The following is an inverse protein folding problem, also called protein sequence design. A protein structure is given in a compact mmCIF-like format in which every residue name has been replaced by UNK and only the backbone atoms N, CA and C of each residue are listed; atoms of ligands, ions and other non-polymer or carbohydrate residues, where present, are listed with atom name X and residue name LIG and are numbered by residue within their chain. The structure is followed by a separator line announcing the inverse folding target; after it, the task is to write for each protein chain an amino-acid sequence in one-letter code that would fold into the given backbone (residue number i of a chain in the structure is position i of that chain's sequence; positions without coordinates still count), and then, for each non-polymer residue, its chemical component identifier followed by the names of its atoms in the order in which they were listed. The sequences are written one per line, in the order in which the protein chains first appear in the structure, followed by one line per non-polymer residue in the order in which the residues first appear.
data_IF_120751284157
#
_entry.id   IF_120751284157
#
_cell.length_a   1.000
_cell.length_b   1.000
_cell.length_c   1.000
_cell.angle_alpha   90.00
_cell.angle_beta   90.00
_cell.angle_gamma   90.00
#
_symmetry.space_group_name_H-M   'P 1'
#
loop_
_entity.id
_entity.type
_entity.pdbx_description
1 polymer ?
#
# COMPACT_ATOMS: atom_id res chain seq x y z
N UNK A 1 33.17 41.15 61.13
CA UNK A 1 33.38 40.63 59.83
C UNK A 1 32.33 39.97 59.27
N UNK A 2 31.62 40.27 58.83
CA UNK A 2 30.39 38.88 57.89
C UNK A 2 30.90 38.26 56.57
N UNK A 3 31.02 37.12 56.67
CA UNK A 3 30.98 36.62 55.56
C UNK A 3 29.67 36.15 54.98
N UNK A 4 29.39 37.04 53.61
CA UNK A 4 27.97 36.74 52.66
C UNK A 4 28.69 35.48 51.89
N UNK A 5 27.94 34.42 52.02
CA UNK A 5 28.75 33.25 51.22
C UNK A 5 27.23 33.38 49.71
N UNK A 6 27.97 33.40 48.58
CA UNK A 6 27.07 33.63 47.33
C UNK A 6 26.46 32.34 47.22
N UNK A 7 25.11 31.70 47.07
CA UNK A 7 25.03 30.84 46.50
C UNK A 7 24.34 31.13 45.13
N UNK A 8 25.77 29.97 44.49
CA UNK A 8 25.45 30.31 42.66
C UNK A 8 24.44 29.33 42.50
N UNK A 9 22.77 29.47 42.35
CA UNK A 9 22.17 28.54 41.58
C UNK A 9 22.85 28.35 40.62
N UNK A 10 23.05 26.93 39.95
CA UNK A 10 23.52 26.78 38.80
C UNK A 10 21.75 25.56 38.27
N UNK A 11 20.81 26.58 37.33
CA UNK A 11 20.03 26.63 36.74
C UNK A 11 20.68 25.26 35.82
N UNK A 12 20.20 24.21 36.08
CA UNK A 12 20.63 23.14 34.54
C UNK A 12 19.52 23.39 33.97
N UNK A 13 19.27 24.46 32.73
CA UNK A 13 18.29 24.05 31.84
C UNK A 13 18.83 22.88 30.90
N UNK A 14 17.67 21.76 31.17
CA UNK A 14 17.77 20.97 30.19
C UNK A 14 16.50 21.09 28.99
N UNK A 15 17.48 21.34 28.10
CA UNK A 15 16.78 21.58 26.61
C UNK A 15 16.76 20.04 26.50
N UNK A 16 15.30 20.22 26.41
CA UNK A 16 14.69 18.51 26.21
C UNK A 16 14.85 18.82 24.43
N UNK A 17 16.02 18.24 23.97
CA UNK A 17 15.93 18.66 22.39
C UNK A 17 15.02 17.48 21.81
N UNK A 18 13.60 18.01 22.08
CA UNK A 18 12.58 17.33 21.38
C UNK A 18 13.27 16.98 19.73
N UNK A 19 14.20 15.88 19.37
CA UNK A 19 14.67 15.58 18.72
C UNK A 19 13.93 15.06 17.49
N UNK A 20 13.48 16.48 16.61
CA UNK A 20 12.16 16.43 15.86
C UNK A 20 12.48 14.74 15.12
N UNK A 21 11.47 13.92 15.35
CA UNK A 21 11.57 12.26 14.71
C UNK A 21 11.18 12.66 13.30
N UNK A 22 11.93 12.62 12.43
CA UNK A 22 11.77 12.38 11.21
C UNK A 22 10.12 11.95 10.76
N UNK A 23 9.11 12.34 10.84
CA UNK A 23 7.85 12.16 10.31
C UNK A 23 7.78 11.33 8.83
N UNK A 24 7.75 9.67 8.14
CA UNK A 24 7.71 9.31 7.23
C UNK A 24 6.01 9.13 6.96
N UNK A 25 5.46 10.41 6.20
CA UNK A 25 4.36 9.97 5.40
C UNK A 25 4.19 9.52 4.52
N UNK A 26 2.86 8.10 5.03
CA UNK A 26 2.98 6.97 3.88
C UNK A 26 2.37 7.57 2.39
N UNK A 27 2.07 6.92 1.36
CA UNK A 27 1.66 7.43 0.27
C UNK A 27 0.42 7.56 0.19
N UNK A 28 -0.89 7.16 0.82
CA UNK A 28 -1.99 7.28 0.95
C UNK A 28 -1.85 8.79 1.67
N UNK A 29 -1.16 9.12 2.90
CA UNK A 29 -1.69 10.22 3.51
C UNK A 29 -0.86 11.38 2.74
N UNK A 30 -0.10 11.05 1.80
CA UNK A 30 0.86 12.50 0.81
C UNK A 30 -0.44 12.48 -0.15
N UNK A 31 -1.17 11.51 -0.67
CA UNK A 31 -2.30 11.52 -1.57
C UNK A 31 -2.81 12.66 -0.94
N UNK A 32 -4.24 12.32 0.17
CA UNK A 32 -4.74 13.20 0.96
C UNK A 32 -4.34 14.81 1.28
N UNK A 33 -3.14 15.28 1.18
CA UNK A 33 -2.28 16.30 1.51
C UNK A 33 -2.20 16.92 0.23
N UNK A 34 -2.08 16.13 -1.17
CA UNK A 34 -2.25 17.17 -2.17
C UNK A 34 -3.65 16.73 -2.73
N UNK A 35 -4.27 16.71 -2.00
CA UNK A 35 -5.59 16.88 -2.27
C UNK A 35 -6.43 15.96 -3.44
N UNK A 36 -5.66 14.84 -3.46
CA UNK A 36 -6.55 13.53 -4.50
C UNK A 36 -6.25 14.03 -5.75
N UNK A 37 -5.02 15.22 -5.94
CA UNK A 37 -4.90 15.66 -7.31
C UNK A 37 -4.96 14.46 -8.29
N UNK A 38 -4.21 13.62 -8.43
CA UNK A 38 -3.93 12.59 -9.52
C UNK A 38 -5.52 11.60 -9.84
N UNK A 39 -6.23 11.41 -8.78
CA UNK A 39 -7.06 10.45 -8.74
C UNK A 39 -8.63 11.35 -9.34
N UNK A 40 -8.74 13.34 -9.30
CA UNK A 40 -9.62 13.93 -9.94
C UNK A 40 -10.23 13.31 -11.21
N UNK A 41 -11.76 13.02 -11.32
CA UNK A 41 -11.94 12.80 -12.64
C UNK A 41 -11.83 11.81 -12.84
N UNK A 42 -11.40 10.70 -12.59
CA UNK A 42 -11.20 9.78 -12.91
C UNK A 42 -12.42 8.40 -12.35
N UNK A 43 -12.52 7.56 -12.53
CA UNK A 43 -13.32 6.14 -11.92
C UNK A 43 -12.43 5.15 -11.61
N UNK A 44 -11.85 5.25 -9.84
CA UNK A 44 -10.58 4.67 -9.52
C UNK A 44 -10.89 3.38 -8.68
N UNK A 45 -10.47 2.13 -9.05
CA UNK A 45 -10.24 1.39 -8.59
C UNK A 45 -9.06 0.93 -7.08
N UNK A 46 -9.28 0.52 -6.38
CA UNK A 46 -8.41 0.01 -5.21
C UNK A 46 -7.56 -1.02 -5.18
N UNK A 47 -6.55 -1.41 -5.34
CA UNK A 47 -6.44 -2.94 -4.90
C UNK A 47 -4.99 -2.49 -3.52
N UNK A 48 -5.96 -3.39 -2.40
CA UNK A 48 -5.52 -3.54 -0.95
C UNK A 48 -5.96 -4.41 0.01
N UNK A 49 -5.47 -4.53 1.13
CA UNK A 49 -5.88 -5.31 1.82
C UNK A 49 -5.64 -4.61 3.02
N UNK A 50 -5.57 -5.56 4.45
CA UNK A 50 -5.75 -4.61 5.93
C UNK A 50 -4.83 -3.77 6.43
N UNK A 51 -3.62 -4.15 5.56
CA UNK A 51 -2.67 -3.24 5.73
C UNK A 51 -2.60 -1.63 5.30
N UNK A 52 -3.47 -1.65 4.40
CA UNK A 52 -3.83 -0.36 3.72
C UNK A 52 -4.69 0.58 4.68
N UNK A 53 -3.85 0.72 5.37
CA UNK A 53 -4.03 1.87 6.62
C UNK A 53 -3.30 3.21 6.88
N UNK A 54 -3.94 4.64 7.19
CA UNK A 54 -2.95 5.98 7.32
C UNK A 54 -2.23 5.83 8.66
N UNK A 55 -1.63 6.98 8.85
CA UNK A 55 -0.48 6.71 10.44
C UNK A 55 -1.83 6.88 11.24
N UNK A 56 -2.85 6.85 11.44
CA UNK A 56 -3.71 6.96 12.44
C UNK A 56 -4.23 4.99 12.35
N UNK A 57 -4.63 4.26 11.38
CA UNK A 57 -5.14 3.27 11.50
C UNK A 57 -6.17 2.98 10.76
N UNK A 58 -6.59 4.30 9.62
CA UNK A 58 -8.06 4.48 9.56
C UNK A 58 -7.66 4.20 8.23
N UNK A 59 -8.55 3.04 7.31
CA UNK A 59 -8.18 2.39 6.02
C UNK A 59 -8.37 3.35 5.09
N UNK A 60 -7.42 2.82 3.86
CA UNK A 60 -7.85 3.61 2.38
C UNK A 60 -9.21 3.34 1.90
N UNK A 61 -9.70 2.53 1.69
CA UNK A 61 -11.19 2.39 1.89
C UNK A 61 -11.98 3.48 2.16
N UNK A 62 -12.11 3.61 3.36
CA UNK A 62 -13.20 3.75 3.44
C UNK A 62 -12.60 5.72 3.64
N UNK A 63 -11.31 5.94 3.53
CA UNK A 63 -10.34 7.37 3.08
C UNK A 63 -11.05 7.49 1.88
N UNK A 64 -10.60 7.09 0.85
CA UNK A 64 -10.99 6.99 -0.46
C UNK A 64 -12.55 7.27 -0.29
N UNK A 65 -13.56 6.37 -0.40
CA UNK A 65 -14.58 6.35 -0.73
C UNK A 65 -15.62 7.63 0.06
N UNK A 66 -14.55 8.22 1.61
CA UNK A 66 -15.92 9.33 1.51
C UNK A 66 -15.32 10.57 1.07
N UNK A 67 -14.43 10.54 0.82
CA UNK A 67 -14.20 11.62 -0.02
C UNK A 67 -14.41 11.73 -1.41
N UNK A 68 -14.98 13.28 -1.15
CA UNK A 68 -15.70 13.72 -2.34
C UNK A 68 -14.93 13.83 -3.77
N UNK A 69 -13.52 13.84 -3.65
CA UNK A 69 -12.93 14.27 -4.55
C UNK A 69 -12.45 13.02 -5.10
N UNK A 70 -12.51 11.70 -5.09
CA UNK A 70 -12.25 10.64 -5.28
C UNK A 70 -13.54 10.08 -5.73
N UNK A 71 -13.60 9.43 -6.99
CA UNK A 71 -14.81 8.33 -7.49
C UNK A 71 -14.50 6.86 -7.64
N UNK A 72 -14.53 6.36 -5.88
CA UNK A 72 -13.85 5.16 -5.71
C UNK A 72 -15.30 4.22 -6.35
N UNK A 73 -15.05 3.52 -7.63
CA UNK A 73 -15.90 2.21 -7.95
C UNK A 73 -15.67 1.03 -7.76
N UNK A 74 -14.83 0.49 -7.54
CA UNK A 74 -13.99 -1.30 -7.28
C UNK A 74 -12.91 -1.20 -6.31
N UNK A 75 -12.98 -2.14 -5.75
CA UNK A 75 -11.89 -2.80 -4.89
C UNK A 75 -11.43 -4.33 -5.78
N UNK A 76 -9.99 -4.25 -5.14
CA UNK A 76 -9.69 -5.49 -6.05
C UNK A 76 -8.96 -6.14 -4.79
N UNK A 77 -9.26 -7.35 -4.80
CA UNK A 77 -8.33 -8.37 -3.26
C UNK A 77 -6.90 -9.19 -3.94
N UNK A 78 -6.17 -9.13 -3.45
CA UNK A 78 -4.80 -9.80 -3.80
C UNK A 78 -4.82 -10.93 -2.84
N UNK A 79 -4.03 -11.98 -2.69
CA UNK A 79 -4.19 -12.84 -1.53
C UNK A 79 -4.54 -11.84 -0.34
N UNK A 80 -5.24 -13.54 0.73
CA UNK A 80 -6.57 -12.68 1.81
C UNK A 80 -7.06 -11.80 1.58
N UNK A 81 -7.52 -11.53 0.20
CA UNK A 81 -8.65 -10.68 -0.22
C UNK A 81 -8.75 -9.04 1.05
N UNK A 82 -9.47 -7.93 0.51
CA UNK A 82 -9.31 -7.12 0.93
C UNK A 82 -9.78 -6.81 2.73
N UNK A 83 -10.22 -7.64 2.91
CA UNK A 83 -10.38 -7.49 4.62
C UNK A 83 -9.62 -8.94 5.32
N UNK A 84 -8.51 -9.82 4.66
CA UNK A 84 -7.86 -10.38 5.40
C UNK A 84 -8.25 -11.61 6.12
N UNK A 85 -9.86 -11.98 5.54
CA UNK A 85 -10.44 -13.28 6.01
C UNK A 85 -9.87 -14.45 5.28
N UNK A 86 -9.59 -14.13 4.36
CA UNK A 86 -8.99 -15.64 3.09
C UNK A 86 -8.11 -16.25 3.57
N UNK A 87 -8.00 -17.85 4.08
CA UNK A 87 -6.38 -17.92 4.04
C UNK A 87 -5.71 -18.31 3.33
N UNK A 88 -4.21 -18.28 3.59
CA UNK A 88 -3.18 -18.34 2.86
C UNK A 88 -3.33 -19.31 1.58
N UNK A 89 -3.06 -18.43 0.06
CA UNK A 89 -3.06 -19.88 -1.21
C UNK A 89 -4.69 -19.89 -1.50
N UNK A 90 -5.84 -19.86 -0.61
CA UNK A 90 -6.99 -19.83 -0.73
C UNK A 90 -7.42 -19.14 -2.18
N UNK A 91 -8.08 -19.34 -3.20
CA UNK A 91 -9.12 -19.19 -4.43
C UNK A 91 -10.39 -18.57 -3.41
N UNK A 92 -10.62 -17.24 -4.08
CA UNK A 92 -12.07 -16.40 -3.64
C UNK A 92 -12.55 -15.82 -4.57
N UNK A 93 -14.59 -16.05 -4.66
CA UNK A 93 -14.96 -14.80 -5.98
C UNK A 93 -15.19 -13.62 -5.74
N UNK A 94 -15.36 -12.89 -7.11
CA UNK A 94 -15.41 -11.89 -7.14
C UNK A 94 -16.82 -11.78 -5.65
N UNK A 95 -16.81 -10.51 -5.10
CA UNK A 95 -17.75 -10.12 -4.28
C UNK A 95 -18.31 -8.92 -4.10
N UNK A 96 -19.33 -8.08 -2.98
CA UNK A 96 -19.31 -6.99 -2.69
C UNK A 96 -19.40 -7.02 -1.59
N UNK A 97 -18.07 -5.52 -0.90
CA UNK A 97 -17.37 -5.03 0.18
C UNK A 97 -18.62 -4.43 1.11
N UNK A 98 -18.86 -5.35 2.59
CA UNK A 98 -20.17 -4.47 2.82
C UNK A 98 -20.74 -3.85 3.31
N UNK A 99 -19.52 -2.57 3.86
CA UNK A 99 -19.60 -1.36 4.28
C UNK A 99 -19.85 -0.08 2.96
N UNK A 100 -19.30 -0.05 1.89
CA UNK A 100 -19.42 0.63 0.82
C UNK A 100 -20.25 0.14 -0.37
N UNK A 101 -20.71 -0.98 -0.29
CA UNK A 101 -21.42 -1.54 -1.52
C UNK A 101 -20.80 -1.37 -2.95
N UNK A 102 -19.46 -1.42 -2.67
CA UNK A 102 -18.18 -1.69 -4.17
C UNK A 102 -18.01 -2.97 -4.39
N UNK A 103 -18.35 -3.67 -5.44
CA UNK A 103 -17.65 -4.66 -6.23
C UNK A 103 -16.13 -4.87 -5.59
N UNK A 104 -15.80 -5.89 -5.24
CA UNK A 104 -14.63 -6.72 -5.00
C UNK A 104 -14.44 -7.27 -6.02
N UNK A 105 -13.18 -7.34 -7.22
CA UNK A 105 -12.79 -7.95 -8.32
C UNK A 105 -11.47 -8.95 -7.25
N UNK A 106 -12.04 -10.23 -7.40
CA UNK A 106 -10.73 -11.20 -6.78
C UNK A 106 -9.75 -11.09 -7.71
N UNK A 107 -8.45 -10.88 -7.68
CA UNK A 107 -7.36 -11.31 -7.97
C UNK A 107 -6.67 -12.90 -7.90
N UNK A 108 -7.50 -13.05 -6.87
CA UNK A 108 -7.28 -14.86 -6.80
C UNK A 108 -8.13 -15.68 -7.00
N UNK A 109 -8.99 -15.52 -8.17
CA UNK A 109 -9.88 -16.51 -8.41
C UNK A 109 -9.94 -17.67 -9.07
N UNK A 110 -10.63 -18.63 -9.47
CA UNK A 110 -10.46 -19.86 -10.03
C UNK A 110 -9.38 -19.58 -11.18
N UNK A 111 -7.89 -20.91 -10.85
CA UNK A 111 -7.11 -21.16 -11.65
C UNK A 111 -5.83 -20.38 -11.85
N UNK A 112 -4.47 -20.30 -12.50
CA UNK A 112 -3.40 -19.79 -11.79
C UNK A 112 -3.43 -18.11 -12.27
N UNK A 113 -4.34 -17.81 -12.94
CA UNK A 113 -4.48 -16.39 -13.33
C UNK A 113 -4.22 -15.34 -11.71
N UNK A 114 -3.30 -14.39 -11.37
CA UNK A 114 -3.57 -13.85 -10.44
C UNK A 114 -3.05 -12.33 -10.71
N UNK A 115 -4.32 -12.06 -11.65
CA UNK A 115 -3.92 -10.38 -12.51
C UNK A 115 -5.39 -9.83 -12.84
N UNK A 116 -5.69 -8.60 -12.86
CA UNK A 116 -6.99 -8.26 -13.45
C UNK A 116 -7.43 -8.67 -14.83
N UNK A 117 -8.70 -8.90 -15.52
CA UNK A 117 -9.11 -9.13 -16.23
C UNK A 117 -9.52 -7.85 -17.27
N UNK A 118 -8.96 -7.60 -18.87
CA UNK A 118 -9.73 -6.58 -19.26
C UNK A 118 -11.28 -6.40 -18.76
N UNK A 119 -12.08 -6.82 -18.43
CA UNK A 119 -13.34 -6.67 -18.09
C UNK A 119 -13.38 -5.79 -17.04
N UNK A 120 -12.34 -6.34 -15.94
CA UNK A 120 -12.45 -5.80 -14.35
C UNK A 120 -11.68 -4.17 -14.94
N UNK A 121 -10.88 -3.91 -15.86
CA UNK A 121 -9.76 -2.93 -16.04
C UNK A 121 -10.95 -2.06 -16.92
N UNK A 122 -11.63 -1.98 -17.70
CA UNK A 122 -12.86 -1.39 -18.42
C UNK A 122 -13.52 -0.76 -17.33
N UNK A 123 -13.53 -0.88 -16.46
CA UNK A 123 -15.03 -0.17 -15.89
C UNK A 123 -14.07 1.30 -14.91
N UNK A 124 -12.88 0.95 -14.97
CA UNK A 124 -11.62 2.41 -14.29
C UNK A 124 -11.31 2.68 -15.18
N UNK A 125 -10.19 4.24 -15.04
CA UNK A 125 -9.29 4.69 -15.29
C UNK A 125 -8.16 4.91 -14.55
N UNK A 126 -8.07 4.24 -13.68
CA UNK A 126 -7.11 4.34 -12.57
C UNK A 126 -6.58 3.32 -11.19
N UNK A 127 -6.10 2.20 -11.40
CA UNK A 127 -5.62 1.20 -10.41
C UNK A 127 -4.95 2.23 -9.25
N UNK A 128 -5.47 2.24 -8.48
CA UNK A 128 -4.50 2.49 -7.03
C UNK A 128 -4.23 1.08 -6.01
N UNK A 129 -2.76 1.31 -6.06
CA UNK A 129 -1.92 0.35 -5.20
C UNK A 129 -1.87 0.41 -3.81
N UNK A 130 -2.56 0.32 -2.64
CA UNK A 130 -1.66 0.44 -1.30
C UNK A 130 -2.20 -0.80 -0.22
N UNK A 131 -1.02 -2.08 -0.57
CA UNK A 131 -0.55 -2.82 0.63
C UNK A 131 1.32 -2.82 0.95
N UNK A 132 1.21 -2.76 2.21
CA UNK A 132 2.18 -2.76 2.53
C UNK A 132 3.03 -4.34 2.51
N UNK A 133 4.23 -4.19 1.90
CA UNK A 133 5.21 -5.49 1.15
C UNK A 133 5.88 -5.77 2.37
N UNK A 134 6.69 -6.75 2.63
CA UNK A 134 7.43 -7.31 3.37
C UNK A 134 8.88 -7.36 3.18
N UNK A 135 9.36 -6.67 2.26
CA UNK A 135 10.79 -6.61 1.65
C UNK A 135 11.21 -8.10 1.50
N UNK A 136 10.59 -9.50 1.51
CA UNK A 136 10.96 -10.74 1.37
C UNK A 136 10.18 -11.25 0.23
N UNK A 137 10.98 -12.42 -0.76
CA UNK A 137 10.62 -12.93 -1.96
C UNK A 137 9.14 -13.33 -1.57
N UNK A 138 9.63 -13.89 -0.40
CA UNK A 138 8.28 -15.44 -0.17
C UNK A 138 6.36 -14.59 -0.14
N UNK A 139 6.35 -13.59 -0.08
CA UNK A 139 5.17 -12.77 0.26
C UNK A 139 5.03 -11.98 -1.60
N UNK A 140 3.84 -12.51 -1.87
CA UNK A 140 3.50 -12.50 -3.30
C UNK A 140 2.36 -10.86 -3.97
N UNK A 141 2.94 -10.02 -2.59
CA UNK A 141 1.90 -8.45 -3.21
C UNK A 141 2.99 -7.90 -4.16
N UNK A 142 3.92 -8.08 -4.35
CA UNK A 142 4.84 -7.24 -5.24
C UNK A 142 4.41 -7.68 -6.51
N UNK A 143 4.50 -8.70 -6.86
CA UNK A 143 4.02 -9.83 -7.65
C UNK A 143 2.82 -9.49 -8.33
N UNK A 144 2.09 -9.34 -7.38
CA UNK A 144 0.52 -8.70 -7.71
C UNK A 144 0.26 -7.46 -8.15
N UNK A 145 1.05 -6.64 -7.29
CA UNK A 145 1.68 -5.41 -7.97
C UNK A 145 1.85 -5.10 -10.07
N UNK A 146 3.25 -6.02 -9.52
CA UNK A 146 3.97 -5.67 -11.31
C UNK A 146 3.04 -6.55 -12.37
N UNK A 147 2.29 -7.82 -11.99
CA UNK A 147 1.27 -7.77 -12.78
C UNK A 147 -0.39 -7.07 -13.09
N UNK A 148 -0.79 -6.93 -12.04
CA UNK A 148 -1.42 -5.14 -12.07
C UNK A 148 -1.02 -4.27 -12.66
N UNK A 149 0.26 -3.40 -12.80
CA UNK A 149 0.92 -2.65 -13.57
C UNK A 149 1.19 -3.21 -15.35
N UNK A 150 1.61 -4.67 -15.59
CA UNK A 150 1.79 -4.93 -16.78
C UNK A 150 -0.02 -4.54 -17.29
N UNK A 151 -0.84 -5.70 -16.74
CA UNK A 151 -2.46 -5.63 -17.29
C UNK A 151 -2.37 -3.90 -17.22
N UNK A 152 -2.94 -2.95 -16.82
CA UNK A 152 -2.75 -1.62 -16.43
C UNK A 152 -2.01 -1.06 -18.09
N UNK A 153 -0.85 -0.91 -18.15
CA UNK A 153 -0.26 -0.99 -19.40
C UNK A 153 -0.70 -1.71 -20.74
N UNK A 154 -1.43 -2.26 -20.67
CA UNK A 154 -2.11 -3.24 -22.12
C UNK A 154 -3.61 -2.25 -21.94
N UNK A 155 -3.87 -1.60 -21.45
CA UNK A 155 -5.42 -1.43 -21.04
C UNK A 155 -5.53 0.15 -21.15
N UNK A 156 -4.30 0.89 -21.10
CA UNK A 156 -4.33 2.13 -21.27
C UNK A 156 -5.01 2.91 -19.75
N UNK A 157 -5.09 2.15 -18.50
CA UNK A 157 -5.35 2.10 -17.20
C UNK A 157 -4.34 2.83 -16.43
N UNK A 158 -4.14 3.92 -16.03
CA UNK A 158 -3.05 4.19 -15.18
C UNK A 158 -2.86 3.80 -13.98
N UNK A 159 -1.66 3.53 -13.58
CA UNK A 159 -1.22 2.98 -11.96
C UNK A 159 -0.85 3.28 -11.22
N UNK A 160 -1.23 3.97 -9.78
CA UNK A 160 -0.34 4.63 -8.84
C UNK A 160 0.06 3.85 -7.40
N UNK A 161 0.80 3.91 -7.45
CA UNK A 161 1.35 3.30 -5.87
C UNK A 161 1.47 4.03 -4.81
N UNK A 162 0.67 3.93 -3.97
CA UNK A 162 0.59 4.48 -2.39
C UNK A 162 2.16 3.82 -1.86
N UNK A 163 3.03 4.50 -2.00
CA UNK A 163 4.53 3.97 -1.67
C UNK A 163 4.35 3.86 0.62
N UNK A 164 4.84 2.63 0.88
CA UNK A 164 5.26 2.19 2.13
C UNK A 164 6.64 1.92 2.12
N UNK A 165 6.88 2.47 3.48
CA UNK A 165 8.59 2.35 3.71
C UNK A 165 9.01 1.08 3.96
N UNK A 166 9.82 0.41 3.30
CA UNK A 166 10.36 -0.96 3.53
C UNK A 166 10.73 -1.24 4.67
N UNK A 167 10.00 -2.27 5.83
CA UNK A 167 10.29 -2.74 7.07
C UNK A 167 11.91 -3.60 7.15
N UNK A 168 12.31 -3.77 5.89
CA UNK A 168 14.12 -3.92 6.10
C UNK A 168 14.58 -3.34 5.96
N UNK A 169 14.44 -1.92 5.42
CA UNK A 169 14.68 -0.77 4.97
C UNK A 169 15.11 -0.87 3.80
N UNK A 170 15.91 0.20 2.82
CA UNK A 170 16.26 0.20 1.44
C UNK A 170 17.84 0.13 1.10
N UNK A 171 18.62 -0.06 1.99
CA UNK A 171 20.07 -0.34 1.75
C UNK A 171 20.54 -1.06 1.19
N UNK A 172 19.74 -2.75 1.72
CA UNK A 172 20.46 -3.99 1.42
C UNK A 172 19.50 -4.60 0.42
N UNK A 173 20.48 -5.14 -0.75
CA UNK A 173 19.91 -6.05 -1.71
C UNK A 173 20.51 -7.54 -1.46
N UNK A 174 19.51 -8.21 -1.13
CA UNK A 174 20.18 -9.56 -0.80
C UNK A 174 19.44 -11.07 -1.90
N UNK A 175 19.86 -12.14 -1.82
CA UNK A 175 19.85 -13.26 -2.12
C UNK A 175 19.97 -13.24 -4.17
N UNK A 176 19.56 -14.42 -4.39
CA UNK A 176 20.09 -14.65 -5.84
C UNK A 176 18.91 -14.25 -7.10
N UNK A 177 19.53 -13.61 -8.13
CA UNK A 177 18.76 -13.22 -8.94
C UNK A 177 18.01 -14.60 -9.42
N UNK A 178 16.45 -13.96 -9.33
CA UNK A 178 15.67 -15.01 -10.51
C UNK A 178 15.94 -15.57 -11.54
N UNK A 179 16.27 -17.22 -11.59
CA UNK A 179 16.35 -18.07 -12.65
C UNK A 179 15.06 -18.26 -13.44
N UNK A 180 14.33 -17.69 -14.31
CA UNK A 180 13.27 -18.22 -14.81
C UNK A 180 12.45 -19.20 -15.17
N UNK A 181 13.41 -19.84 -14.96
CA UNK A 181 12.98 -21.75 -14.66
C UNK A 181 11.91 -21.85 -13.71
N UNK A 182 11.70 -21.09 -12.63
CA UNK A 182 11.69 -20.83 -11.14
C UNK A 182 10.22 -19.54 -11.42
N UNK A 183 9.92 -18.91 -12.15
CA UNK A 183 9.16 -18.21 -12.24
C UNK A 183 7.76 -18.48 -11.70
N UNK A 184 7.94 -18.02 -10.35
CA UNK A 184 6.08 -18.26 -9.55
C UNK A 184 5.59 -17.23 -9.25
N UNK A 185 4.22 -17.64 -8.71
CA UNK A 185 3.46 -15.70 -7.66
C UNK A 185 4.71 -15.16 -6.44
N UNK A 186 5.49 -15.92 -6.01
CA UNK A 186 6.73 -15.56 -4.92
C UNK A 186 8.03 -15.09 -5.97
N UNK A 187 7.89 -14.76 -7.14
CA UNK A 187 9.28 -14.50 -8.10
C UNK A 187 8.86 -14.79 -9.70
N UNK A 188 8.56 -13.28 -10.29
CA UNK A 188 8.08 -12.96 -11.36
C UNK A 188 9.14 -12.33 -12.39
N UNK A 189 10.16 -12.12 -11.60
CA UNK A 189 11.09 -10.92 -12.77
C UNK A 189 12.41 -11.19 -12.13
N UNK A 190 13.26 -11.26 -13.06
CA UNK A 190 14.96 -11.26 -12.55
C UNK A 190 15.29 -10.31 -12.01
N UNK A 191 15.08 -10.25 -10.73
CA UNK A 191 15.19 -9.10 -9.48
C UNK A 191 16.09 -9.77 -8.07
N UNK A 192 16.56 -9.81 -7.82
CA UNK A 192 17.32 -9.61 -6.69
C UNK A 192 16.10 -9.62 -5.58
N UNK A 193 15.86 -9.72 -4.68
CA UNK A 193 15.01 -9.33 -3.48
C UNK A 193 15.22 -9.13 -2.09
#
# INVERSE_FOLDING_TARGET
MRFVTALLGLTLLILSQDAARARVYLGNEVLAMRGYENLRGKRVGLLTNPSGVDGRGRSVIDILHKSPKVNLVALFGAEHGVDGQVPAGKEFPNSTHRRTGLPIYSLYGPGPVRKPTPAMLKKIDCLVYDIQDTGARSYTFISTMGLCMEECGKAGVEFVVLDRPNPLGGKRVEGLILNPRFKSLVGQWKIPY
#
